data_IF_254869669894
#
_entry.id   IF_254869669894
#
_cell.length_a   1.000
_cell.length_b   1.000
_cell.length_c   1.000
_cell.angle_alpha   90.00
_cell.angle_beta   90.00
_cell.angle_gamma   90.00
#
_symmetry.space_group_name_H-M   'P 1'
#
loop_
_entity.id
_entity.type
_entity.pdbx_description
1 polymer ?
#
# COMPACT_ATOMS: atom_id res chain seq x y z
N UNK A 1 -53.92 -4.77 -24.25
CA UNK A 1 -53.14 -3.78 -23.19
C UNK A 1 -52.74 -4.37 -21.73
N UNK A 2 -51.28 -5.16 -21.28
CA UNK A 2 -51.07 -5.39 -20.06
C UNK A 2 -49.97 -4.32 -19.09
N UNK A 3 -51.05 -4.04 -18.36
CA UNK A 3 -50.37 -3.04 -17.72
C UNK A 3 -49.02 -3.73 -16.72
N UNK A 4 -47.97 -3.58 -17.40
CA UNK A 4 -46.65 -4.04 -16.53
C UNK A 4 -46.18 -3.13 -15.74
N UNK A 5 -46.46 -3.19 -14.41
CA UNK A 5 -46.46 -3.22 -13.16
C UNK A 5 -45.15 -3.24 -12.69
N UNK A 6 -44.23 -2.06 -13.09
CA UNK A 6 -42.91 -1.89 -12.07
C UNK A 6 -42.68 -1.83 -10.54
N UNK A 7 -42.62 -2.84 -10.06
CA UNK A 7 -42.37 -2.46 -8.43
C UNK A 7 -41.34 -1.43 -8.39
N UNK A 8 -41.44 -0.51 -7.46
CA UNK A 8 -40.23 0.36 -7.21
C UNK A 8 -39.81 -0.17 -5.51
N UNK A 9 -38.84 -0.94 -5.87
CA UNK A 9 -38.16 -0.97 -4.66
C UNK A 9 -36.73 -0.64 -4.02
N UNK A 10 -36.67 -0.33 -2.49
CA UNK A 10 -35.36 0.44 -2.41
C UNK A 10 -34.38 -1.08 -2.28
N UNK A 11 -33.16 -0.72 -3.07
CA UNK A 11 -32.22 -2.00 -2.84
C UNK A 11 -31.46 -1.31 -1.88
N UNK A 12 -30.89 -2.31 -0.99
CA UNK A 12 -29.95 -2.01 -0.14
C UNK A 12 -30.25 -1.39 0.89
N UNK A 13 -31.26 -1.45 2.19
CA UNK A 13 -31.78 -0.77 2.91
C UNK A 13 -30.66 -0.60 4.07
N UNK A 14 -29.30 -1.55 3.92
CA UNK A 14 -28.88 -1.70 5.03
C UNK A 14 -27.85 0.16 5.07
N UNK A 15 -27.56 0.44 6.45
CA UNK A 15 -26.78 1.76 6.78
C UNK A 15 -25.36 1.37 6.44
N UNK A 16 -24.70 2.44 5.46
CA UNK A 16 -23.62 2.41 5.04
C UNK A 16 -22.74 3.11 5.99
N UNK A 17 -22.18 2.25 7.11
CA UNK A 17 -20.93 2.35 8.04
C UNK A 17 -20.14 2.93 7.50
N UNK A 18 -19.52 4.33 7.80
CA UNK A 18 -18.46 5.27 6.87
C UNK A 18 -17.59 5.53 7.85
N UNK A 19 -16.35 5.36 8.46
CA UNK A 19 -15.38 5.77 9.33
C UNK A 19 -14.27 6.56 8.95
N UNK A 20 -14.29 8.21 9.59
CA UNK A 20 -13.33 8.89 9.35
C UNK A 20 -11.97 8.66 9.53
N UNK A 21 -11.34 8.70 8.45
CA UNK A 21 -9.88 8.34 8.71
C UNK A 21 -8.73 9.90 8.57
N UNK A 22 -7.58 10.06 9.35
CA UNK A 22 -6.77 10.77 9.29
C UNK A 22 -5.90 10.86 8.04
N UNK A 23 -5.40 11.74 7.74
CA UNK A 23 -4.17 11.67 6.61
C UNK A 23 -3.26 10.68 6.84
N UNK A 24 -2.86 10.09 6.10
CA UNK A 24 -2.12 8.85 5.93
C UNK A 24 -0.29 9.47 6.33
N UNK A 25 0.17 9.01 7.36
CA UNK A 25 1.29 9.35 7.78
C UNK A 25 2.82 8.06 7.08
N UNK A 26 3.20 8.37 6.27
CA UNK A 26 4.01 7.61 5.49
C UNK A 26 5.34 7.26 6.68
N UNK A 27 5.69 6.31 6.36
CA UNK A 27 7.40 6.07 7.00
C UNK A 27 8.44 5.95 6.08
N UNK A 28 9.37 5.36 6.21
CA UNK A 28 10.34 5.52 5.62
C UNK A 28 10.75 4.30 4.69
N UNK A 29 10.96 4.32 2.97
CA UNK A 29 10.77 3.62 2.61
C UNK A 29 12.63 2.56 2.96
N UNK A 30 11.83 1.21 2.68
CA UNK A 30 12.43 0.22 3.10
C UNK A 30 14.08 0.04 2.39
N UNK A 31 14.51 1.20 1.44
CA UNK A 31 15.59 0.95 0.28
C UNK A 31 15.95 2.54 0.06
N UNK A 32 17.39 2.62 0.13
CA UNK A 32 18.01 4.25 -0.18
C UNK A 32 18.22 4.07 -2.27
N UNK A 33 17.56 3.52 -2.62
CA UNK A 33 17.78 2.81 -4.51
C UNK A 33 17.22 1.90 -4.94
N UNK A 34 16.53 1.75 -5.83
CA UNK A 34 15.85 0.86 -6.29
C UNK A 34 14.31 0.57 -6.02
N UNK A 35 13.94 -0.84 -6.08
CA UNK A 35 12.28 -0.58 -5.54
C UNK A 35 12.00 -1.06 -4.33
N UNK A 36 11.26 -0.57 -3.45
CA UNK A 36 11.17 -1.13 -2.42
C UNK A 36 9.48 -0.64 -2.09
N UNK A 37 9.65 -0.95 -0.38
CA UNK A 37 8.14 -0.39 0.36
C UNK A 37 8.39 0.44 1.44
N UNK A 38 7.40 1.40 1.80
CA UNK A 38 7.15 1.65 3.29
C UNK A 38 5.89 1.32 3.78
N UNK A 39 6.04 1.24 5.06
CA UNK A 39 5.01 1.46 5.65
C UNK A 39 4.36 2.59 6.36
N UNK A 40 3.09 3.06 6.25
CA UNK A 40 1.92 4.34 6.28
C UNK A 40 1.10 3.59 7.35
N UNK A 41 0.98 4.62 8.21
CA UNK A 41 -0.44 4.60 8.91
C UNK A 41 -1.41 5.53 9.06
N UNK A 42 -2.23 5.89 9.59
CA UNK A 42 -3.72 6.62 9.51
C UNK A 42 -4.18 6.16 10.84
N UNK A 43 -4.63 7.31 11.94
CA UNK A 43 -5.36 7.51 12.99
C UNK A 43 -6.98 7.52 12.77
N UNK A 44 -8.04 6.60 13.67
CA UNK A 44 -9.14 7.03 13.57
C UNK A 44 -9.10 8.60 14.01
N UNK A 45 -9.86 9.70 13.01
CA UNK A 45 -10.30 10.75 13.55
C UNK A 45 -11.86 11.17 14.43
N UNK A 46 -12.62 9.92 13.70
CA UNK A 46 -14.50 10.49 14.54
C UNK A 46 -14.47 8.56 15.10
N UNK A 47 -14.33 9.32 16.45
CA UNK A 47 -15.21 8.05 17.36
C UNK A 47 -16.24 8.43 17.82
N UNK A 48 -16.81 9.23 17.29
CA UNK A 48 -18.60 9.91 17.66
C UNK A 48 -19.39 8.93 16.79
N UNK A 49 -19.32 8.11 15.51
CA UNK A 49 -20.53 7.50 14.85
C UNK A 49 -20.04 6.20 15.56
N UNK A 50 -20.79 5.54 16.80
CA UNK A 50 -20.84 4.26 17.27
C UNK A 50 -20.93 3.12 16.70
N UNK A 51 -21.07 3.48 15.68
CA UNK A 51 -21.39 1.95 14.69
C UNK A 51 -19.66 1.79 13.33
N UNK A 52 -18.79 2.82 13.76
CA UNK A 52 -17.23 2.30 13.43
C UNK A 52 -16.81 1.33 14.42
N UNK A 53 -17.27 -0.08 14.03
CA UNK A 53 -16.25 -1.24 15.22
C UNK A 53 -14.72 -1.50 14.54
N UNK A 54 -14.73 -1.00 13.65
CA UNK A 54 -13.50 -1.07 13.14
C UNK A 54 -12.34 -0.03 13.76
N UNK A 55 -13.14 0.67 14.61
CA UNK A 55 -11.90 2.20 15.65
C UNK A 55 -11.93 1.34 16.54
N UNK A 56 -12.45 0.90 17.38
CA UNK A 56 -12.69 0.02 18.84
C UNK A 56 -11.96 0.75 19.84
N UNK A 57 -10.67 0.74 19.40
CA UNK A 57 -9.24 0.95 20.00
C UNK A 57 -8.47 2.34 19.77
N UNK A 58 -9.28 3.03 18.95
CA UNK A 58 -8.38 4.24 18.30
C UNK A 58 -6.96 3.76 17.74
N UNK A 59 -7.00 2.73 17.29
CA UNK A 59 -5.55 1.57 16.45
C UNK A 59 -5.71 1.97 15.01
N UNK A 60 -4.67 3.07 15.20
CA UNK A 60 -4.62 3.25 13.57
C UNK A 60 -4.47 2.25 12.28
N UNK A 61 -4.98 2.01 11.33
CA UNK A 61 -4.71 1.30 9.93
C UNK A 61 -3.35 1.31 9.60
N UNK A 62 -3.01 0.49 8.81
CA UNK A 62 -1.09 -0.36 8.88
C UNK A 62 -1.42 -0.48 7.21
N UNK A 63 -0.43 0.51 6.25
CA UNK A 63 -0.72 -0.04 4.96
C UNK A 63 0.26 -0.60 4.51
N UNK A 64 1.12 -1.15 3.48
CA UNK A 64 2.15 -0.97 2.63
C UNK A 64 2.27 -0.71 1.53
N UNK A 65 3.07 -0.09 0.91
CA UNK A 65 2.80 0.68 -0.41
C UNK A 65 4.12 0.54 -1.22
N UNK A 66 4.48 0.60 -2.63
CA UNK A 66 5.45 0.43 -3.29
C UNK A 66 6.19 1.73 -2.95
N UNK A 67 7.26 1.96 -2.82
CA UNK A 67 8.30 3.29 -3.29
C UNK A 67 9.38 2.85 -4.41
N UNK A 68 9.82 3.84 -5.06
CA UNK A 68 10.65 3.57 -6.68
C UNK A 68 11.75 4.75 -6.03
N UNK A 69 12.99 4.41 -6.21
CA UNK A 69 13.93 4.89 -6.44
C UNK A 69 14.67 4.54 -8.01
N UNK A 70 15.44 6.01 -8.38
CA UNK A 70 16.60 5.36 -9.34
C UNK A 70 17.45 4.22 -8.94
N UNK A 71 17.30 3.27 -9.75
CA UNK A 71 18.37 1.92 -9.92
C UNK A 71 19.65 2.39 -8.94
N UNK A 72 19.84 1.46 -8.23
CA UNK A 72 21.69 1.41 -7.37
C UNK A 72 22.59 1.44 -8.34
N UNK A 73 23.07 2.57 -8.58
CA UNK A 73 24.61 2.52 -9.02
C UNK A 73 25.52 2.16 -8.42
N UNK A 74 25.19 0.64 -7.56
CA UNK A 74 26.38 0.22 -7.29
C UNK A 74 27.21 -0.32 -8.29
N UNK A 75 28.54 0.08 -7.83
CA UNK A 75 29.87 -0.65 -8.73
C UNK A 75 29.75 -2.29 -8.44
N UNK A 76 29.36 -2.70 -10.32
CA UNK A 76 29.02 -4.00 -10.29
C UNK A 76 30.62 -4.45 -9.85
N UNK A 77 30.30 -5.42 -8.30
CA UNK A 77 31.37 -6.10 -8.05
C UNK A 77 31.90 -6.58 -9.56
N UNK A 78 33.11 -6.55 -9.17
CA UNK A 78 34.77 -6.86 -10.53
C UNK A 78 34.36 -8.42 -9.51
N UNK A 79 33.66 -9.33 -10.10
CA UNK A 79 34.14 -10.95 -10.41
C UNK A 79 35.13 -10.38 -10.30
N UNK A 80 36.23 -11.12 -9.10
CA UNK A 80 37.30 -11.38 -8.91
C UNK A 80 37.89 -12.21 -9.72
N UNK A 81 37.43 -12.78 -10.65
CA UNK A 81 37.78 -14.06 -11.48
C UNK A 81 38.30 -13.75 -12.84
N UNK A 82 38.46 -12.33 -12.92
CA UNK A 82 39.35 -11.58 -14.23
C UNK A 82 40.74 -11.55 -13.64
N UNK A 83 41.41 -12.93 -13.31
CA UNK A 83 43.12 -13.20 -13.52
C UNK A 83 43.56 -14.12 -14.09
N UNK A 84 42.52 -14.89 -14.75
CA UNK A 84 43.31 -16.04 -15.47
C UNK A 84 43.11 -16.39 -16.76
N UNK A 85 42.52 -15.62 -17.83
CA UNK A 85 42.68 -15.62 -19.25
C UNK A 85 43.37 -14.48 -19.77
N UNK A 86 45.17 -14.54 -19.49
CA UNK A 86 45.57 -13.47 -20.23
C UNK A 86 47.50 -14.28 -20.43
N UNK A 87 47.33 -15.97 -19.99
CA UNK A 87 48.68 -16.42 -20.00
C UNK A 87 48.41 -18.12 -20.24
N UNK A 88 47.80 -18.29 -21.30
CA UNK A 88 47.35 -19.56 -22.73
C UNK A 88 47.38 -19.01 -24.00
N UNK A 89 48.08 -19.03 -24.93
CA UNK A 89 48.08 -18.75 -26.40
C UNK A 89 49.13 -18.25 -26.83
N UNK A 90 50.31 -19.23 -27.29
CA UNK A 90 51.06 -19.05 -28.22
C UNK A 90 50.80 -18.39 -29.24
#
# INVERSE_FOLDING_TARGET
CGTNTSTVGTCNPDVCIICNWSAWANGPCSVTCGTGSYIRTTNCIDQFFRNCTTCTNNTGRINSRPCFYPSCTGRRRRSLTSWLLSWLGD
#
